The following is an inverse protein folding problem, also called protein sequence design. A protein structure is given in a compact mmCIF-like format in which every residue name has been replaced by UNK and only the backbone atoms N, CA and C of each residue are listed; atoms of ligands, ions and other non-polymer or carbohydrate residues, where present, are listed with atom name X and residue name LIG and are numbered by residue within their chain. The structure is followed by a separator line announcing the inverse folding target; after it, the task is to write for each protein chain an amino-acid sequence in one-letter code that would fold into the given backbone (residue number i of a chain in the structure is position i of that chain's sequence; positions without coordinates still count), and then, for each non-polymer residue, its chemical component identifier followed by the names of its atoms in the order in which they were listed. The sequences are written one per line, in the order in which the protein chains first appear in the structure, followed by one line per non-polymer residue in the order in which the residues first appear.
data_IF_954251781471
#
_entry.id   IF_954251781471
#
_cell.length_a   1.000
_cell.length_b   1.000
_cell.length_c   1.000
_cell.angle_alpha   90.00
_cell.angle_beta   90.00
_cell.angle_gamma   90.00
#
_symmetry.space_group_name_H-M   'P 1'
#
loop_
_entity.id
_entity.type
_entity.pdbx_description
1 polymer ?
#
# COMPACT_ATOMS: atom_id res chain seq x y z
N UNK A 1 5.10 20.80 0.46
CA UNK A 1 6.09 20.04 1.67
C UNK A 1 5.72 19.23 1.82
N UNK A 2 4.73 18.48 2.38
CA UNK A 2 3.96 17.21 2.94
C UNK A 2 4.06 16.18 1.98
N UNK A 3 3.69 16.77 0.68
CA UNK A 3 3.39 15.54 -0.49
C UNK A 3 4.60 15.48 -1.01
N UNK A 4 5.72 16.36 -0.91
CA UNK A 4 7.31 16.04 -1.66
C UNK A 4 7.46 14.72 -0.81
N UNK A 5 7.40 15.57 1.02
CA UNK A 5 8.40 14.65 1.53
C UNK A 5 7.28 13.02 1.56
N UNK A 6 6.40 13.06 1.53
CA UNK A 6 6.01 11.73 0.91
C UNK A 6 5.96 11.07 0.16
N UNK A 7 6.67 11.54 -0.86
CA UNK A 7 7.26 11.50 -2.16
C UNK A 7 8.55 10.90 -2.45
N UNK A 8 9.30 11.21 -1.46
CA UNK A 8 11.05 10.86 -1.22
C UNK A 8 11.03 10.50 0.26
N UNK A 9 11.43 8.82 -0.50
CA UNK A 9 11.13 8.00 0.86
C UNK A 9 12.20 8.15 2.13
N UNK A 10 13.28 8.40 1.90
CA UNK A 10 14.59 9.26 2.84
C UNK A 10 13.89 10.50 3.60
N UNK A 11 12.95 11.28 2.80
CA UNK A 11 12.91 12.79 3.59
C UNK A 11 11.93 12.05 4.23
N UNK A 12 10.83 11.36 3.97
CA UNK A 12 9.61 10.57 5.20
C UNK A 12 10.38 9.94 6.31
N UNK A 13 11.20 9.01 6.09
CA UNK A 13 12.25 8.82 7.39
C UNK A 13 13.03 9.64 7.73
N UNK A 14 13.56 11.22 7.71
CA UNK A 14 14.01 12.12 8.30
C UNK A 14 13.71 12.65 9.06
N UNK A 15 12.32 12.88 8.39
CA UNK A 15 11.32 14.14 9.21
C UNK A 15 10.39 13.19 10.21
N UNK A 16 10.51 11.53 10.10
CA UNK A 16 9.90 11.20 11.03
C UNK A 16 11.39 10.96 12.80
N UNK A 17 11.98 10.76 11.80
CA UNK A 17 13.39 10.59 13.04
C UNK A 17 13.54 8.96 13.36
N UNK A 18 14.77 8.86 13.72
CA UNK A 18 15.24 7.52 14.22
C UNK A 18 14.79 6.69 15.34
N UNK A 19 14.01 7.65 16.11
CA UNK A 19 13.43 6.76 17.43
C UNK A 19 12.24 7.08 17.10
N UNK A 20 10.93 7.56 16.20
CA UNK A 20 9.70 7.73 15.89
C UNK A 20 9.64 5.82 15.65
N UNK A 21 8.42 5.31 17.06
CA UNK A 21 8.24 3.87 16.96
C UNK A 21 7.90 3.72 15.38
N UNK A 22 7.90 2.92 14.96
CA UNK A 22 7.33 2.66 13.89
C UNK A 22 7.86 2.86 12.50
N UNK A 23 9.07 3.69 12.65
CA UNK A 23 10.13 3.95 11.69
C UNK A 23 11.34 2.98 11.52
N UNK A 24 11.84 2.44 10.37
CA UNK A 24 12.99 1.76 10.27
C UNK A 24 14.02 2.42 10.51
N UNK A 25 15.24 1.54 10.85
CA UNK A 25 16.55 2.29 10.31
C UNK A 25 16.76 2.51 8.68
N UNK A 26 17.57 3.49 8.33
CA UNK A 26 17.72 3.22 7.12
C UNK A 26 19.05 3.74 6.36
N UNK A 27 19.68 3.03 5.55
CA UNK A 27 20.95 3.72 4.74
C UNK A 27 20.41 4.66 3.41
N UNK A 28 21.01 5.91 3.13
CA UNK A 28 20.54 6.65 2.00
C UNK A 28 22.28 6.01 1.26
N UNK A 29 22.06 5.86 -0.03
CA UNK A 29 23.40 5.89 -0.68
C UNK A 29 23.51 6.40 -2.23
N UNK A 30 24.13 6.90 -2.46
CA UNK A 30 24.82 7.17 -4.21
C UNK A 30 25.65 6.31 -4.64
N UNK A 31 26.66 5.93 -3.60
CA UNK A 31 27.76 4.37 -4.27
C UNK A 31 27.71 3.37 -3.90
N UNK A 32 28.04 2.47 -4.87
CA UNK A 32 27.72 1.01 -4.66
C UNK A 32 28.80 0.70 -3.06
N UNK A 33 30.00 1.49 -2.71
CA UNK A 33 30.62 1.07 -1.53
C UNK A 33 29.81 1.95 -0.42
N UNK A 34 28.72 2.83 -0.29
CA UNK A 34 28.56 3.31 0.73
C UNK A 34 27.14 2.43 0.90
N UNK A 35 26.87 1.93 -0.18
CA UNK A 35 25.02 0.96 0.17
C UNK A 35 26.04 -0.16 0.54
N UNK A 36 27.38 -0.94 0.36
CA UNK A 36 27.74 -2.19 0.83
C UNK A 36 28.51 -2.05 2.27
N UNK A 37 27.83 -0.68 2.98
CA UNK A 37 27.63 -0.13 4.39
C UNK A 37 26.72 -0.85 4.79
N UNK A 38 25.83 -1.19 4.25
CA UNK A 38 24.09 -2.16 5.06
C UNK A 38 24.74 -3.66 5.16
N UNK A 39 24.05 -3.39 6.93
CA UNK A 39 24.59 -4.79 7.25
C UNK A 39 23.12 -5.73 8.32
N UNK A 40 22.01 -5.00 7.81
CA UNK A 40 20.67 -5.64 8.30
C UNK A 40 19.95 -6.49 7.33
N UNK A 41 20.66 -7.50 7.30
CA UNK A 41 20.07 -8.66 5.94
C UNK A 41 18.83 -9.21 6.59
N UNK A 42 17.70 -10.14 6.56
CA UNK A 42 17.48 -9.69 4.97
C UNK A 42 17.32 -7.79 4.77
N UNK A 43 17.51 -7.52 3.98
CA UNK A 43 16.87 -5.86 3.40
C UNK A 43 15.81 -5.75 1.85
N UNK A 44 15.88 -4.51 2.11
CA UNK A 44 15.25 -3.77 0.86
C UNK A 44 15.86 -2.76 0.19
N UNK A 45 16.00 -2.76 -1.09
CA UNK A 45 16.92 -1.84 -1.69
C UNK A 45 16.10 -1.06 -2.47
N UNK A 46 15.92 -0.14 -2.54
CA UNK A 46 14.94 0.79 -3.37
C UNK A 46 15.52 1.97 -3.70
N UNK A 47 15.03 2.70 -4.76
CA UNK A 47 15.11 3.64 -5.68
C UNK A 47 14.16 4.80 -4.81
N UNK A 48 15.11 5.93 -4.04
CA UNK A 48 14.43 7.19 -2.82
C UNK A 48 13.03 8.04 -3.45
N UNK A 49 13.06 8.13 -4.83
CA UNK A 49 12.07 8.41 -6.03
C UNK A 49 10.98 8.22 -6.50
N UNK A 50 11.75 6.80 -6.39
CA UNK A 50 10.54 5.57 -7.68
C UNK A 50 9.36 5.28 -6.79
N UNK A 51 8.11 5.10 -8.15
CA UNK A 51 7.54 4.65 -7.11
C UNK A 51 6.68 3.01 -8.01
N UNK A 52 5.52 2.31 -7.95
CA UNK A 52 5.40 1.45 -8.58
C UNK A 52 6.14 0.26 -9.05
N UNK A 53 7.05 0.12 -7.66
CA UNK A 53 7.80 -0.80 -6.94
C UNK A 53 8.73 -1.52 -7.67
N UNK A 54 9.30 -0.35 -9.24
CA UNK A 54 10.66 -0.34 -9.58
C UNK A 54 11.57 0.06 -9.45
N UNK A 55 12.82 -1.02 -9.61
CA UNK A 55 13.92 -0.88 -8.66
C UNK A 55 13.75 -1.24 -7.37
N UNK A 56 12.92 -2.06 -7.09
CA UNK A 56 12.96 -2.70 -5.37
C UNK A 56 13.19 -3.86 -5.45
N UNK A 57 14.32 -4.15 -4.62
CA UNK A 57 14.93 -5.49 -4.92
C UNK A 57 14.90 -6.55 -3.15
N UNK A 58 14.74 -7.16 -2.79
CA UNK A 58 15.00 -8.06 -1.41
C UNK A 58 16.38 -8.09 -1.57
N UNK A 59 17.25 -8.00 -0.76
CA UNK A 59 18.72 -8.55 -0.74
C UNK A 59 19.03 -9.50 0.25
N UNK A 60 19.76 -10.33 0.32
CA UNK A 60 20.15 -11.27 1.35
C UNK A 60 21.65 -11.32 2.03
N UNK A 61 21.97 -10.41 1.31
CA UNK A 61 23.53 -10.45 1.40
C UNK A 61 24.01 -9.23 0.60
N UNK A 62 25.50 -9.00 0.73
CA UNK A 62 26.01 -7.92 0.14
C UNK A 62 26.51 -8.74 -1.41
N UNK A 63 26.70 -9.50 -1.71
CA UNK A 63 26.40 -9.93 -3.34
C UNK A 63 24.94 -9.30 -3.93
N UNK A 64 24.02 -9.77 -3.33
CA UNK A 64 23.03 -9.22 -4.42
C UNK A 64 22.72 -7.53 -4.39
N UNK A 65 23.22 -6.75 -3.22
CA UNK A 65 23.91 -5.62 -3.52
C UNK A 65 24.34 -5.00 -4.59
N UNK A 66 25.89 -5.65 -5.07
CA UNK A 66 26.74 -5.45 -5.84
C UNK A 66 25.84 -5.83 -7.32
N UNK A 67 25.36 -6.95 -7.15
CA UNK A 67 24.38 -7.46 -8.26
C UNK A 67 23.15 -6.41 -8.56
N UNK A 68 22.89 -5.65 -7.67
CA UNK A 68 21.18 -4.98 -8.27
C UNK A 68 21.47 -3.54 -7.97
N UNK A 69 22.10 -2.89 -7.35
CA UNK A 69 22.56 -1.63 -7.00
C UNK A 69 22.61 -0.76 -8.48
N UNK A 70 22.89 -1.39 -9.43
CA UNK A 70 22.94 -0.42 -10.81
C UNK A 70 21.60 -0.24 -11.21
N UNK A 71 20.84 -1.53 -11.23
CA UNK A 71 19.41 -1.43 -11.47
C UNK A 71 18.63 -0.65 -10.84
N UNK A 72 18.95 -0.21 -9.73
CA UNK A 72 17.71 -0.12 -8.65
C UNK A 72 18.47 1.40 -9.01
N UNK A 73 19.46 1.92 -8.90
CA UNK A 73 19.59 3.46 -9.28
C UNK A 73 19.21 3.83 -10.44
N UNK A 74 19.38 3.32 -11.80
CA UNK A 74 18.70 3.62 -13.21
C UNK A 74 17.22 4.20 -12.60
N UNK A 75 16.80 3.72 -12.25
CA UNK A 75 15.21 4.28 -11.36
C UNK A 75 14.98 5.63 -10.56
N UNK A 76 16.13 5.98 -10.10
CA UNK A 76 16.51 7.49 -9.06
C UNK A 76 16.44 8.55 -10.20
N UNK A 77 16.04 9.40 -9.54
CA UNK A 77 16.05 10.58 -10.82
C UNK A 77 16.93 11.43 -10.11
N UNK A 78 16.95 10.84 -8.43
CA UNK A 78 17.92 12.02 -7.69
C UNK A 78 19.30 11.34 -7.45
N UNK A 79 19.74 10.08 -8.26
CA UNK A 79 20.44 9.33 -8.07
C UNK A 79 21.09 8.90 -6.90
N UNK A 80 20.19 8.06 -6.12
CA UNK A 80 19.95 8.02 -4.60
C UNK A 80 19.12 6.60 -4.62
N UNK A 81 19.84 5.66 -3.24
CA UNK A 81 18.61 4.67 -3.53
C UNK A 81 18.67 4.82 -1.63
N UNK A 82 17.51 3.74 -1.22
CA UNK A 82 17.71 3.50 0.13
C UNK A 82 17.68 2.31 0.75
N UNK A 83 18.54 1.93 1.23
CA UNK A 83 18.55 0.05 2.04
C UNK A 83 17.72 0.48 3.49
N UNK A 84 17.00 -0.48 3.59
CA UNK A 84 16.55 -0.63 4.94
C UNK A 84 15.67 -1.99 5.30
N UNK A 85 15.85 -2.42 6.80
CA UNK A 85 15.77 -4.12 7.25
C UNK A 85 14.29 -4.55 6.45
N UNK A 86 14.55 -5.86 6.16
CA UNK A 86 12.82 -6.09 5.60
C UNK A 86 12.38 -7.08 6.65
N UNK A 87 10.98 -5.86 6.54
CA UNK A 87 9.95 -6.36 7.77
C UNK A 87 9.50 -7.56 7.21
N UNK A 88 9.59 -8.49 8.31
CA UNK A 88 8.58 -10.29 7.97
C UNK A 88 7.16 -10.20 8.28
N UNK A 89 6.24 -10.35 8.10
CA UNK A 89 4.78 -10.22 8.21
C UNK A 89 4.07 -9.58 7.55
N UNK A 90 2.57 -9.62 7.76
CA UNK A 90 2.08 -8.89 6.60
C UNK A 90 1.67 -7.81 6.61
N UNK A 91 1.34 -7.86 4.93
CA UNK A 91 1.12 -6.27 4.69
C UNK A 91 -0.39 -5.58 4.69
N UNK A 92 -0.59 -4.47 5.26
CA UNK A 92 -1.41 -3.90 5.60
C UNK A 92 -1.68 -2.30 4.65
N UNK A 93 -2.79 -2.18 4.64
CA UNK A 93 -2.91 -0.58 4.20
C UNK A 93 -3.99 0.09 5.47
N UNK A 94 -3.40 1.20 5.92
CA UNK A 94 -4.57 1.97 6.59
C UNK A 94 -4.69 2.98 5.80
N UNK A 95 -6.03 3.63 5.41
CA UNK A 95 -7.06 4.63 4.67
C UNK A 95 -7.58 5.01 5.73
N UNK A 96 -7.24 7.05 5.92
CA UNK A 96 -7.44 7.33 6.46
C UNK A 96 -8.07 8.95 6.14
N UNK A 97 -8.96 9.67 6.41
CA UNK A 97 -9.70 11.00 6.96
C UNK A 97 -9.23 11.33 7.67
N UNK A 98 -8.34 13.28 7.09
CA UNK A 98 -8.57 13.71 8.09
C UNK A 98 -9.03 15.43 7.72
N UNK A 99 -9.44 16.11 8.51
CA UNK A 99 -10.26 17.34 8.84
C UNK A 99 -9.99 18.10 9.62
N UNK A 100 -9.43 19.21 9.60
CA UNK A 100 -8.95 20.51 11.00
C UNK A 100 -7.75 19.59 11.38
N UNK A 101 -7.27 18.69 11.39
CA UNK A 101 -6.35 18.10 11.66
C UNK A 101 -6.92 16.87 12.60
N UNK A 102 -8.00 16.66 13.02
CA UNK A 102 -8.43 15.31 13.70
C UNK A 102 -8.54 14.46 12.48
N UNK A 103 -8.58 12.86 13.24
CA UNK A 103 -8.73 11.68 12.47
C UNK A 103 -10.47 11.57 12.32
N UNK A 104 -11.36 11.77 11.24
CA UNK A 104 -12.53 11.90 11.22
C UNK A 104 -12.94 10.14 10.96
N UNK A 105 -12.15 9.87 10.18
CA UNK A 105 -12.16 8.20 9.43
C UNK A 105 -11.10 7.11 9.58
N UNK A 106 -10.98 6.10 10.09
CA UNK A 106 -9.79 5.33 9.51
C UNK A 106 -10.49 4.04 9.17
N UNK A 107 -9.77 2.98 8.07
CA UNK A 107 -9.88 1.47 7.83
C UNK A 107 -8.94 0.92 7.69
N UNK A 108 -8.91 -0.06 8.44
CA UNK A 108 -7.41 -0.88 8.17
C UNK A 108 -7.75 -2.38 7.08
N UNK A 109 -7.38 -2.74 6.02
CA UNK A 109 -6.80 -3.23 4.94
C UNK A 109 -5.80 -4.60 5.07
N UNK A 110 -5.90 -5.64 4.60
CA UNK A 110 -5.35 -6.62 4.21
C UNK A 110 -4.76 -6.31 2.84
N UNK A 111 -3.46 -6.23 2.68
CA UNK A 111 -2.88 -6.28 1.23
C UNK A 111 -2.02 -7.28 1.11
N UNK A 112 -2.61 -8.12 -0.30
CA UNK A 112 -1.94 -9.00 -0.18
C UNK A 112 -1.33 -8.76 -1.49
N UNK A 113 0.03 -9.52 -1.77
CA UNK A 113 0.39 -9.21 -3.02
C UNK A 113 0.82 -10.59 -3.56
N UNK A 114 1.12 -10.43 -5.05
CA UNK A 114 2.00 -11.89 -5.38
C UNK A 114 3.22 -11.74 -4.74
N UNK A 115 3.65 -13.36 -4.26
CA UNK A 115 4.94 -13.74 -3.77
C UNK A 115 6.12 -14.17 -4.89
N UNK A 116 4.95 -14.64 -6.21
CA UNK A 116 6.20 -15.06 -7.18
C UNK A 116 7.08 -14.03 -7.99
N UNK A 117 6.30 -12.54 -7.66
CA UNK A 117 7.52 -11.42 -8.08
C UNK A 117 8.25 -10.47 -7.36
N UNK A 118 9.13 -9.77 -7.58
CA UNK A 118 9.58 -9.02 -6.50
C UNK A 118 8.93 -7.68 -6.67
N UNK A 119 9.27 -6.96 -5.34
CA UNK A 119 8.54 -5.76 -4.80
C UNK A 119 7.40 -6.05 -4.79
N UNK A 120 6.35 -6.89 -4.76
CA UNK A 120 5.47 -7.19 -3.69
C UNK A 120 4.21 -6.32 -4.76
N UNK A 121 4.20 -6.79 -5.93
CA UNK A 121 2.97 -6.56 -6.73
C UNK A 121 1.54 -6.79 -6.28
N UNK A 122 1.00 -5.59 -6.09
CA UNK A 122 -0.62 -6.21 -5.38
C UNK A 122 -1.16 -6.56 -6.16
N UNK A 123 -2.16 -8.20 -5.58
CA UNK A 123 -2.85 -8.98 -6.32
C UNK A 123 -4.22 -8.61 -5.72
N UNK A 124 -4.67 -7.63 -4.35
CA UNK A 124 -5.88 -7.92 -4.10
C UNK A 124 -6.06 -7.12 -2.69
N UNK A 125 -6.85 -6.56 -1.86
CA UNK A 125 -7.39 -5.98 -0.89
C UNK A 125 -8.45 -6.77 -0.14
N UNK A 126 -8.55 -6.70 1.01
CA UNK A 126 -9.56 -7.26 2.29
C UNK A 126 -9.91 -6.85 2.78
N UNK A 127 -11.39 -6.58 3.22
CA UNK A 127 -11.90 -5.74 4.41
C UNK A 127 -12.75 -6.35 5.18
N UNK A 128 -12.79 -6.67 5.99
CA UNK A 128 -12.19 -5.98 7.16
C UNK A 128 -10.60 -6.78 7.21
N UNK A 129 -9.42 -6.17 7.93
CA UNK A 129 -8.23 -6.88 8.05
C UNK A 129 -8.47 -7.58 9.12
N UNK A 130 -7.82 -8.88 8.49
CA UNK A 130 -7.37 -10.33 9.66
C UNK A 130 -6.72 -9.33 11.15
N UNK A 131 -6.66 -7.98 11.31
CA UNK A 131 -6.13 -7.55 12.67
C UNK A 131 -6.94 -7.32 12.96
N UNK A 132 -8.80 -6.77 12.70
CA UNK A 132 -9.63 -6.47 13.03
C UNK A 132 -10.17 -6.91 14.41
N UNK A 133 -10.12 -5.60 15.59
CA UNK A 133 -10.60 -5.77 17.28
C UNK A 133 -9.10 -6.38 17.78
N UNK A 134 -7.58 -6.36 17.17
CA UNK A 134 -6.91 -6.64 17.90
C UNK A 134 -5.79 -5.43 18.29
N UNK A 135 -5.03 -5.63 19.28
CA UNK A 135 -4.42 -4.73 19.31
C UNK A 135 -3.22 -3.76 18.55
N UNK A 136 -2.75 -4.61 17.77
CA UNK A 136 -2.27 -4.27 16.23
C UNK A 136 -3.07 -3.30 15.20
N UNK A 137 -4.24 -3.73 14.94
CA UNK A 137 -5.45 -2.74 14.33
C UNK A 137 -5.22 -1.21 14.64
N UNK A 138 -5.33 -1.01 16.23
CA UNK A 138 -5.39 0.21 17.16
C UNK A 138 -3.76 0.59 17.16
N UNK A 139 -2.89 -0.03 16.92
CA UNK A 139 -1.68 0.39 17.10
C UNK A 139 -1.34 0.73 15.40
N UNK A 140 -2.05 0.54 14.39
CA UNK A 140 -1.85 0.88 13.07
C UNK A 140 -2.72 2.31 12.74
N UNK A 141 -3.80 1.95 13.64
CA UNK A 141 -4.58 3.36 13.22
C UNK A 141 -3.65 4.78 14.10
N UNK A 142 -3.28 4.71 15.18
CA UNK A 142 -2.83 5.15 16.05
C UNK A 142 -1.23 6.00 15.10
N UNK A 143 -0.32 4.92 14.66
CA UNK A 143 0.92 4.95 14.09
C UNK A 143 0.31 6.16 12.43
N UNK A 144 -0.49 5.77 12.26
CA UNK A 144 -0.89 6.83 11.19
C UNK A 144 -1.56 8.36 11.61
N UNK A 145 -2.36 8.24 12.64
CA UNK A 145 -2.16 9.53 13.05
C UNK A 145 -1.03 10.00 13.95
N UNK A 146 -0.22 9.71 14.65
CA UNK A 146 1.10 10.84 14.54
C UNK A 146 2.10 10.85 13.92
N UNK A 147 2.15 10.18 12.53
CA UNK A 147 2.83 10.63 10.85
C UNK A 147 1.70 11.66 10.65
N UNK A 148 0.31 11.50 10.84
CA UNK A 148 -0.09 12.65 9.96
C UNK A 148 -0.17 14.21 10.70
N UNK A 149 0.24 13.89 12.43
CA UNK A 149 0.42 14.97 13.20
C UNK A 149 1.94 15.39 12.60
N UNK A 150 3.14 14.45 12.49
CA UNK A 150 4.44 14.52 12.42
C UNK A 150 5.06 15.60 11.08
N UNK A 151 3.61 15.26 9.99
CA UNK A 151 3.89 15.42 8.60
C UNK A 151 2.87 16.71 8.48
N UNK A 152 2.19 17.66 9.94
CA UNK A 152 0.99 18.59 9.84
C UNK A 152 0.42 18.75 8.53
N UNK A 153 -0.41 17.09 8.68
CA UNK A 153 -1.65 16.76 7.85
C UNK A 153 -2.54 17.21 8.82
N UNK A 154 -3.92 18.29 7.60
CA UNK A 154 -4.35 18.21 8.26
C UNK A 154 -6.08 18.37 7.85
N UNK A 155 -5.75 17.88 6.87
CA UNK A 155 -7.04 18.29 5.81
C UNK A 155 -7.12 17.01 4.49
N UNK A 156 -7.95 16.09 4.46
CA UNK A 156 -7.87 15.25 3.17
C UNK A 156 -7.72 13.80 3.74
N UNK A 157 -7.87 12.80 2.70
CA UNK A 157 -7.26 11.73 2.69
C UNK A 157 -5.95 11.35 3.13
N UNK A 158 -5.59 10.41 3.31
CA UNK A 158 -4.46 9.77 3.19
C UNK A 158 -3.93 8.57 3.77
N UNK A 159 -3.01 7.41 2.57
CA UNK A 159 -2.92 6.27 2.85
C UNK A 159 -1.88 6.10 3.10
N UNK A 160 -1.60 5.37 4.31
CA UNK A 160 -0.65 4.64 4.68
C UNK A 160 -0.02 3.41 4.26
N UNK A 161 0.67 2.60 3.96
CA UNK A 161 1.85 1.31 3.45
C UNK A 161 2.05 0.56 4.62
N UNK A 162 1.85 -0.09 5.23
CA UNK A 162 2.42 -0.62 6.54
C UNK A 162 2.81 -2.21 6.50
N UNK A 163 3.74 -3.08 7.00
CA UNK A 163 3.85 -4.20 7.77
C UNK A 163 3.34 -4.45 9.20
N UNK A 164 3.32 -5.85 9.66
CA UNK A 164 2.78 -6.08 11.00
C UNK A 164 4.34 -6.76 11.21
N UNK A 165 4.68 -6.82 12.31
CA UNK A 165 6.44 -7.58 12.50
C UNK A 165 5.81 -9.00 13.22
N UNK A 166 7.03 -9.51 13.70
CA UNK A 166 6.82 -11.00 14.25
C UNK A 166 6.16 -10.33 15.84
N UNK A 167 6.39 -8.99 16.33
CA UNK A 167 6.09 -9.21 17.49
C UNK A 167 4.43 -8.13 17.64
N UNK A 168 3.88 -7.99 16.51
CA UNK A 168 2.57 -7.39 16.72
C UNK A 168 2.75 -6.14 16.40
N UNK A 169 3.92 -5.06 16.22
CA UNK A 169 3.84 -3.76 16.02
C UNK A 169 4.09 -3.17 14.31
N UNK A 170 2.84 -2.58 13.81
CA UNK A 170 2.87 -1.91 12.66
C UNK A 170 4.51 -0.83 12.23
N UNK A 171 4.97 -1.38 11.15
CA UNK A 171 6.36 -0.56 10.52
C UNK A 171 5.67 0.11 9.16
N UNK A 172 6.22 1.09 9.25
CA UNK A 172 5.42 2.31 8.24
C UNK A 172 6.15 1.60 7.02
N UNK A 173 5.75 1.52 5.65
CA UNK A 173 6.43 1.71 4.54
C UNK A 173 6.51 2.73 3.22
N UNK A 174 5.45 3.31 3.49
CA UNK A 174 4.85 4.78 2.88
C UNK A 174 3.69 5.37 3.49
N UNK A 175 3.76 6.52 2.95
CA UNK A 175 3.12 7.42 3.42
C UNK A 175 2.49 8.17 2.14
N UNK A 176 1.14 8.47 1.59
CA UNK A 176 1.08 9.38 0.77
C UNK A 176 -0.65 9.97 0.59
N UNK A 177 -0.08 11.25 0.78
CA UNK A 177 -1.31 12.07 0.93
C UNK A 177 -2.42 12.38 -0.17
N UNK A 178 -2.70 11.38 -0.01
CA UNK A 178 -4.22 11.19 -1.24
C UNK A 178 -4.97 10.00 -0.98
N UNK A 179 -6.14 9.61 -1.98
CA UNK A 179 -6.88 8.28 -1.94
C UNK A 179 -5.73 7.37 -2.55
N UNK A 180 -5.85 6.03 -1.86
CA UNK A 180 -5.60 4.90 -2.36
C UNK A 180 -5.42 4.45 -3.95
N UNK A 181 -3.73 4.74 -4.60
CA UNK A 181 -4.36 4.07 -6.07
C UNK A 181 -4.53 2.67 -6.39
N UNK A 182 -5.09 2.37 -5.35
CA UNK A 182 -5.82 0.73 -5.52
C UNK A 182 -7.32 0.62 -5.59
N UNK A 183 -7.79 1.86 -5.67
CA UNK A 183 -9.01 1.99 -5.91
C UNK A 183 -9.94 1.34 -4.57
N UNK A 184 -9.31 1.73 -3.36
CA UNK A 184 -9.52 1.91 -1.94
C UNK A 184 -10.79 2.35 -1.57
N UNK A 185 -11.15 3.52 -2.02
CA UNK A 185 -12.07 4.75 -2.00
C UNK A 185 -13.52 3.44 -2.44
N UNK A 186 -13.52 2.82 -3.30
CA UNK A 186 -14.45 2.05 -3.77
C UNK A 186 -14.88 0.58 -2.95
N UNK A 187 -13.66 0.16 -2.42
CA UNK A 187 -13.85 -1.17 -2.26
C UNK A 187 -14.21 -0.64 -0.40
N UNK A 188 -14.21 0.97 -0.10
CA UNK A 188 -14.61 0.98 1.47
C UNK A 188 -16.14 1.47 0.94
N UNK A 189 -16.56 2.07 -0.16
CA UNK A 189 -17.76 2.38 -0.21
C UNK A 189 -18.46 1.36 0.02
N UNK A 190 -18.72 0.15 -0.79
CA UNK A 190 -18.92 -1.11 -0.48
C UNK A 190 -19.14 -1.64 0.40
N UNK A 191 -17.96 -2.04 1.32
CA UNK A 191 -18.07 -2.75 2.30
C UNK A 191 -18.70 -1.61 3.72
N UNK A 192 -18.63 -0.54 3.99
CA UNK A 192 -19.17 0.42 4.82
C UNK A 192 -20.16 1.44 4.60
N UNK A 193 -20.59 2.05 2.98
CA UNK A 193 -20.77 2.64 2.84
C UNK A 193 -20.31 4.73 2.69
N UNK A 194 -19.28 4.20 3.22
CA UNK A 194 -18.25 5.91 3.33
C UNK A 194 -17.75 6.04 1.60
N UNK A 195 -18.21 7.07 1.66
CA UNK A 195 -17.73 7.63 0.02
C UNK A 195 -16.32 8.80 0.25
N UNK A 196 -15.20 7.99 0.57
CA UNK A 196 -14.05 8.78 0.58
C UNK A 196 -14.00 9.81 -1.00
N UNK A 197 -14.43 9.55 -1.87
CA UNK A 197 -14.32 10.16 -2.74
C UNK A 197 -15.24 11.75 -3.46
N UNK A 198 -16.48 11.74 -2.78
CA UNK A 198 -17.36 12.35 -2.20
C UNK A 198 -17.03 13.88 -0.73
N UNK A 199 -16.12 12.73 0.13
CA UNK A 199 -15.87 13.43 1.20
C UNK A 199 -14.47 14.98 0.81
N UNK A 200 -13.69 13.89 -0.31
CA UNK A 200 -12.61 15.07 -0.73
C UNK A 200 -13.06 16.08 -1.42
N UNK A 201 -14.56 15.62 -2.39
CA UNK A 201 -14.76 16.59 -3.35
C UNK A 201 -15.47 17.80 -2.88
N UNK A 202 -16.24 17.40 -1.43
CA UNK A 202 -17.10 18.91 -0.52
C UNK A 202 -16.55 19.20 0.39
N UNK A 203 -15.58 18.66 0.90
CA UNK A 203 -14.47 19.10 2.08
C UNK A 203 -13.36 20.05 0.84
N UNK A 204 -12.61 19.31 0.50
CA UNK A 204 -11.32 20.41 0.21
C UNK A 204 -11.97 21.26 -1.19
N UNK A 205 -13.05 20.70 -2.14
CA UNK A 205 -13.54 22.13 -3.10
C UNK A 205 -14.40 23.02 -2.67
N UNK A 206 -15.38 22.39 -1.82
CA UNK A 206 -16.74 22.78 -1.45
C UNK A 206 -16.62 23.63 0.14
N UNK A 207 -15.27 23.24 0.51
CA UNK A 207 -15.47 23.54 1.72
C UNK A 207 -16.18 23.58 3.08
N UNK A 208 -17.25 21.85 2.44
CA UNK A 208 -18.14 21.77 3.64
C UNK A 208 -17.31 20.68 4.48
N UNK A 209 -18.01 20.96 5.71
CA UNK A 209 -17.56 20.13 6.91
C UNK A 209 -17.96 18.29 6.40
N UNK A 210 -16.96 17.80 6.64
CA UNK A 210 -17.35 15.96 6.27
C UNK A 210 -17.79 15.14 7.63
N UNK A 211 -19.10 15.07 7.17
CA UNK A 211 -20.29 14.53 8.32
C UNK A 211 -19.98 12.77 8.06
N UNK A 212 -18.76 12.36 8.66
CA UNK A 212 -18.60 10.84 8.37
C UNK A 212 -19.26 10.11 10.02
N UNK A 213 -20.42 9.80 9.90
CA UNK A 213 -21.00 9.50 10.54
C UNK A 213 -19.85 8.03 11.33
N UNK A 214 -20.16 8.14 12.93
CA UNK A 214 -19.52 6.70 13.50
C UNK A 214 -19.55 5.58 13.07
N UNK A 215 -19.02 4.85 11.79
CA UNK A 215 -19.26 3.33 11.07
C UNK A 215 -19.22 2.45 11.65
N UNK A 216 -20.30 1.61 11.86
CA UNK A 216 -20.85 0.63 12.15
C UNK A 216 -20.40 -0.69 11.08
N UNK A 217 -18.83 -0.62 11.02
CA UNK A 217 -18.41 -1.78 10.26
C UNK A 217 -19.46 -2.98 10.25
N UNK A 218 -20.09 -3.38 9.04
CA UNK A 218 -20.06 -4.77 8.72
C UNK A 218 -19.50 -5.92 9.15
N UNK A 219 -19.90 -7.26 9.32
CA UNK A 219 -19.33 -7.99 9.72
C UNK A 219 -19.11 -9.09 8.56
N UNK A 220 -19.75 -8.77 7.31
CA UNK A 220 -19.55 -9.12 5.66
C UNK A 220 -17.89 -8.75 5.67
N UNK A 221 -17.28 -9.87 4.80
CA UNK A 221 -15.72 -9.07 4.31
C UNK A 221 -15.99 -9.19 2.66
N UNK A 222 -15.14 -8.22 2.47
CA UNK A 222 -14.98 -7.58 1.27
C UNK A 222 -13.92 -7.83 0.65
N UNK A 223 -14.09 -7.86 -0.57
CA UNK A 223 -12.30 -7.84 -1.57
C UNK A 223 -12.77 -6.91 -2.71
N UNK A 224 -11.20 -6.43 -2.81
CA UNK A 224 -10.83 -5.97 -4.45
C UNK A 224 -9.98 -6.46 -4.87
N UNK A 225 -10.08 -7.64 -6.36
CA UNK A 225 -9.02 -8.34 -6.31
C UNK A 225 -8.76 -7.77 -7.71
N UNK A 226 -7.63 -7.43 -8.36
CA UNK A 226 -7.11 -7.21 -9.78
C UNK A 226 -7.16 -8.00 -10.64
N UNK A 227 -7.66 -7.77 -11.23
CA UNK A 227 -7.47 -8.81 -12.89
C UNK A 227 -6.43 -8.41 -14.11
N UNK A 228 -5.37 -9.59 -13.63
CA UNK A 228 -3.78 -8.85 -14.37
C UNK A 228 -3.44 -9.54 -15.33
N UNK A 229 -3.38 -9.16 -16.33
CA UNK A 229 -3.01 -9.41 -17.60
C UNK A 229 -1.84 -9.65 -18.27
N UNK A 230 -1.28 -10.36 -18.64
CA UNK A 230 0.50 -10.64 -19.13
C UNK A 230 0.73 -8.90 -19.65
N UNK A 231 2.32 -8.59 -19.43
CA UNK A 231 2.50 -7.51 -19.86
C UNK A 231 2.90 -7.43 -21.58
N UNK A 232 2.35 -7.00 -22.72
CA UNK A 232 2.56 -7.03 -24.14
C UNK A 232 1.70 -8.51 -24.53
N UNK A 233 0.84 -8.96 -23.81
CA UNK A 233 -0.24 -10.27 -24.11
C UNK A 233 -1.25 -9.18 -24.84
N UNK A 234 -2.29 -9.99 -25.58
CA UNK A 234 -4.00 -9.12 -25.94
C UNK A 234 -4.51 -9.78 -24.54
N UNK A 235 -5.64 -8.62 -24.19
CA UNK A 235 -6.33 -8.76 -23.15
C UNK A 235 -7.45 -9.16 -23.82
N UNK A 236 -8.42 -10.85 -22.91
CA UNK A 236 -9.45 -11.24 -23.09
C UNK A 236 -10.43 -11.24 -21.99
N UNK A 237 -11.47 -10.66 -21.43
CA UNK A 237 -12.80 -10.65 -20.71
C UNK A 237 -12.74 -11.66 -20.01
N UNK A 238 -12.70 -12.57 -20.68
CA UNK A 238 -13.37 -13.99 -20.49
C UNK A 238 -12.53 -14.99 -19.74
N UNK A 239 -11.24 -14.52 -19.85
CA UNK A 239 -10.35 -15.53 -19.24
C UNK A 239 -10.02 -14.75 -17.42
N UNK A 240 -11.12 -14.18 -17.01
CA UNK A 240 -11.29 -13.62 -15.65
C UNK A 240 -12.92 -13.96 -15.25
N UNK A 241 -12.72 -15.18 -14.02
CA UNK A 241 -13.86 -15.19 -13.25
C UNK A 241 -14.20 -14.01 -12.51
N UNK A 242 -15.02 -13.34 -12.78
CA UNK A 242 -16.50 -12.21 -12.34
C UNK A 242 -17.84 -13.05 -11.53
N UNK A 243 -17.45 -14.21 -11.22
CA UNK A 243 -18.74 -14.50 -10.89
C UNK A 243 -18.70 -13.75 -9.17
N UNK A 244 -20.20 -13.55 -8.72
CA UNK A 244 -20.55 -12.83 -7.58
C UNK A 244 -19.86 -11.47 -7.79
N UNK A 245 -19.28 -11.14 -8.45
CA UNK A 245 -19.05 -9.44 -8.51
C UNK A 245 -19.99 -8.39 -8.29
N UNK A 246 -20.07 -7.45 -7.45
CA UNK A 246 -20.71 -6.46 -7.04
C UNK A 246 -20.62 -5.21 -8.13
N UNK A 247 -19.11 -5.34 -8.48
CA UNK A 247 -18.63 -4.34 -9.12
C UNK A 247 -17.39 -5.35 -10.11
N UNK A 248 -17.10 -4.33 -11.44
CA UNK A 248 -16.15 -4.60 -12.10
C UNK A 248 -15.87 -3.93 -12.93
N UNK A 249 -14.41 -3.21 -13.24
CA UNK A 249 -14.19 -2.08 -13.81
C UNK A 249 -12.94 -2.98 -14.41
N UNK A 250 -12.72 -2.30 -15.91
CA UNK A 250 -11.95 -3.18 -16.92
C UNK A 250 -11.04 -1.08 -17.00
N UNK A 251 -9.76 -1.81 -17.80
CA UNK A 251 -8.90 -0.55 -17.98
C UNK A 251 -8.77 -1.08 -19.52
N UNK A 252 -8.64 -2.16 -20.35
CA UNK A 252 -8.83 -2.82 -21.49
C UNK A 252 -10.17 -3.53 -22.01
N UNK A 253 -10.01 -3.30 -23.42
CA UNK A 253 -11.16 -3.91 -23.96
C UNK A 253 -10.68 -5.55 -24.64
N UNK A 254 -11.10 -6.42 -24.91
CA UNK A 254 -10.99 -7.47 -25.42
C UNK A 254 -10.31 -7.78 -26.75
N UNK A 255 -9.06 -7.80 -26.51
CA UNK A 255 -8.06 -7.20 -28.33
C UNK A 255 -6.88 -6.24 -28.24
N UNK A 256 -7.25 -5.53 -26.82
CA UNK A 256 -6.07 -4.38 -26.94
C UNK A 256 -4.88 -5.17 -26.37
N UNK A 257 -4.18 -4.73 -26.85
CA UNK A 257 -2.66 -5.13 -26.03
C UNK A 257 -2.00 -4.71 -24.84
N UNK A 258 -1.97 -5.23 -23.82
CA UNK A 258 -1.90 -5.24 -22.68
C UNK A 258 -0.17 -4.14 -22.35
N UNK A 259 -0.46 -3.00 -21.69
CA UNK A 259 1.03 -1.96 -22.05
C UNK A 259 2.35 -2.78 -20.79
N UNK A 260 3.29 -2.59 -21.37
CA UNK A 260 4.40 -2.73 -20.52
C UNK A 260 4.19 -1.81 -19.32
N UNK A 261 4.28 -1.93 -18.24
CA UNK A 261 4.52 -0.94 -17.05
C UNK A 261 5.72 -1.29 -15.64
N UNK A 262 5.47 -2.87 -15.62
CA UNK A 262 6.40 -3.50 -14.62
C UNK A 262 7.06 -4.36 -15.20
N UNK A 263 6.39 -5.13 -16.40
CA UNK A 263 7.09 -5.76 -16.97
C UNK A 263 6.99 -7.70 -16.71
N UNK A 264 5.79 -7.94 -15.59
CA UNK A 264 4.95 -9.30 -15.38
C UNK A 264 4.11 -9.01 -15.47
N UNK A 265 3.15 -8.39 -14.25
CA UNK A 265 1.63 -8.77 -14.45
C UNK A 265 0.89 -7.52 -14.25
N UNK A 266 -0.07 -6.83 -15.09
CA UNK A 266 -0.08 -5.59 -15.30
C UNK A 266 -1.59 -5.27 -15.49
N UNK A 267 -1.85 -4.56 -14.04
CA UNK A 267 -3.54 -4.63 -13.87
C UNK A 267 -4.24 -4.12 -15.32
N UNK A 268 -5.54 -5.28 -15.15
CA UNK A 268 -6.24 -5.46 -16.33
C UNK A 268 -7.85 -5.08 -16.02
N UNK A 269 -7.89 -4.51 -15.02
CA UNK A 269 -9.21 -4.22 -14.49
C UNK A 269 -8.91 -4.85 -12.77
N UNK A 270 -10.12 -4.77 -12.56
CA UNK A 270 -10.56 -5.07 -10.73
C UNK A 270 -12.24 -5.35 -10.72
N UNK A 271 -12.17 -6.08 -9.52
CA UNK A 271 -13.31 -6.40 -9.46
C UNK A 271 -13.56 -6.62 -7.47
N UNK A 272 -15.21 -6.08 -7.57
CA UNK A 272 -15.29 -6.14 -6.12
C UNK A 272 -16.13 -7.17 -5.87
N UNK A 273 -16.47 -7.84 -4.73
CA UNK A 273 -16.87 -9.04 -4.17
C UNK A 273 -17.52 -9.27 -2.78
N UNK A 274 -17.88 -9.61 -2.10
CA UNK A 274 -18.54 -10.43 -0.63
C UNK A 274 -17.64 -11.67 -1.19
N UNK A 275 -16.61 -11.94 0.24
CA UNK A 275 -15.66 -12.95 0.32
C UNK A 275 -17.03 -13.71 1.24
N UNK A 276 -16.54 -15.44 0.99
CA UNK A 276 -17.06 -16.51 1.77
C UNK A 276 -16.03 -16.37 3.36
N UNK A 277 -16.88 -16.31 4.35
CA UNK A 277 -16.51 -16.47 6.01
C UNK A 277 -14.98 -17.19 6.30
N UNK A 278 -13.90 -16.67 6.25
CA UNK A 278 -12.84 -17.70 6.95
C UNK A 278 -13.33 -19.01 7.27
N UNK A 279 -14.61 -18.82 8.42
CA UNK A 279 -15.08 -19.69 8.79
C UNK A 279 -15.83 -20.74 7.82
N UNK A 280 -15.74 -20.57 6.82
CA UNK A 280 -16.14 -21.76 5.75
C UNK A 280 -14.92 -22.04 5.63
N UNK A 281 -13.70 -21.84 4.96
CA UNK A 281 -12.39 -22.57 4.60
C UNK A 281 -11.92 -23.06 5.49
N UNK A 282 -12.08 -22.37 6.55
CA UNK A 282 -11.19 -23.73 7.80
C UNK A 282 -12.52 -24.91 7.98
N UNK A 283 -13.53 -24.83 7.67
CA UNK A 283 -14.70 -26.28 7.84
C UNK A 283 -14.34 -27.05 6.48
N UNK A 284 -13.90 -26.53 5.43
CA UNK A 284 -13.72 -27.64 4.04
C UNK A 284 -12.29 -28.22 4.31
N UNK A 285 -11.53 -27.40 5.39
CA UNK A 285 -9.94 -28.22 5.32
C UNK A 285 -9.89 -28.99 5.95
N UNK A 286 -11.07 -29.39 7.73
CA UNK A 286 -11.04 -30.75 8.46
C UNK A 286 -11.90 -31.61 7.78
#
# INVERSE_FOLDING_TARGET
KTAEICHEKHLLRETLGRDFVGNEEYLVCSTLEEALQFQRYPGMMKPVDSQGQRGCFRVDCAEDIRLRFGNSLEYSKEGKIILEPYVEGPEISVNTYFQNGTLRFAVVSDRITFSEFPGGIIKEHRVPSLLMGTEAEKEAVDLARRIAEKLELRDGPCYYQMKVDENCHPIILEVTPRLDGCHMWNLIRHYCGVNLLDACFSHLMEQKEVLIDPVNFPKEEYQLKFLCGESEKLFNREDYDCTGAEYVFWYYETGDRVKKLNGYMEKGGYLIRKRESLNQERREKR
#
